data_IF_044516370337
#
_entry.id   IF_044516370337
#
_cell.length_a   1.000
_cell.length_b   1.000
_cell.length_c   1.000
_cell.angle_alpha   90.00
_cell.angle_beta   90.00
_cell.angle_gamma   90.00
#
_symmetry.space_group_name_H-M   'P 1'
#
loop_
_entity.id
_entity.type
_entity.pdbx_description
1 polymer ?
#
# COMPACT_ATOMS: atom_id res chain seq x y z
N UNK A 1 20.30 1.23 4.96
CA UNK A 1 20.76 -0.21 4.40
C UNK A 1 19.73 -1.14 5.43
N UNK A 2 19.75 -1.99 4.83
CA UNK A 2 19.47 -3.25 5.98
C UNK A 2 20.69 -4.24 6.56
N UNK A 3 20.42 -4.31 7.90
CA UNK A 3 22.24 -4.86 8.35
C UNK A 3 21.63 -6.62 9.46
N UNK A 4 22.40 -7.28 9.72
CA UNK A 4 22.39 -8.07 10.11
C UNK A 4 23.22 -8.04 11.35
N UNK A 5 23.07 -8.49 12.62
CA UNK A 5 23.89 -9.00 13.80
C UNK A 5 23.48 -10.16 14.28
N UNK A 6 25.16 -11.08 14.70
CA UNK A 6 24.98 -12.09 15.45
C UNK A 6 25.02 -11.70 16.55
N UNK A 7 24.07 -11.62 17.27
CA UNK A 7 23.90 -11.61 18.71
C UNK A 7 24.73 -12.50 19.71
N UNK A 8 25.70 -13.53 19.20
CA UNK A 8 26.32 -14.06 19.90
C UNK A 8 28.18 -13.70 19.29
N UNK A 9 28.78 -13.56 18.85
CA UNK A 9 29.74 -12.75 18.32
C UNK A 9 30.16 -11.23 17.69
N UNK A 10 28.18 -10.36 18.10
CA UNK A 10 28.94 -9.31 17.77
C UNK A 10 28.68 -8.74 16.18
N UNK A 11 29.31 -9.77 15.61
CA UNK A 11 29.50 -9.06 13.89
C UNK A 11 28.03 -8.75 13.34
N UNK A 12 28.46 -7.94 12.53
CA UNK A 12 27.66 -6.90 11.95
C UNK A 12 28.15 -6.68 9.85
N UNK A 13 26.94 -7.11 9.31
CA UNK A 13 27.15 -6.74 7.72
C UNK A 13 26.06 -6.16 7.27
N UNK A 14 25.89 -5.97 6.42
CA UNK A 14 24.93 -5.17 5.57
C UNK A 14 24.29 -6.56 4.69
N UNK A 15 23.43 -6.41 4.23
CA UNK A 15 22.23 -7.30 3.42
C UNK A 15 21.86 -6.51 2.30
N UNK A 16 21.40 -5.33 2.60
CA UNK A 16 20.79 -4.51 1.57
C UNK A 16 21.30 -3.21 1.85
N UNK A 17 21.75 -2.90 0.73
CA UNK A 17 22.18 -1.69 0.16
C UNK A 17 21.81 -0.66 -0.70
N UNK A 18 21.40 0.33 -0.24
CA UNK A 18 20.27 1.26 -1.65
C UNK A 18 21.14 2.88 -0.90
N UNK A 19 21.46 2.88 -2.45
CA UNK A 19 21.82 4.43 -2.52
C UNK A 19 21.18 5.02 -3.73
N UNK A 20 20.97 6.24 -3.39
CA UNK A 20 19.67 7.63 -4.52
C UNK A 20 20.85 8.98 -4.02
N UNK A 21 20.40 9.80 -5.07
CA UNK A 21 21.00 10.82 -5.29
C UNK A 21 20.55 11.98 -4.71
N UNK A 22 19.08 11.61 -4.37
CA UNK A 22 17.90 12.36 -3.44
C UNK A 22 17.97 11.34 -2.09
N UNK A 23 16.12 11.85 -1.51
CA UNK A 23 15.75 10.89 -0.01
C UNK A 23 16.36 9.78 -0.53
N UNK A 24 16.45 8.56 0.34
CA UNK A 24 15.72 7.49 0.97
C UNK A 24 14.85 7.31 1.84
N UNK A 25 13.61 6.91 1.18
CA UNK A 25 12.41 6.73 2.38
C UNK A 25 12.57 5.46 2.98
N UNK A 26 12.90 5.33 4.32
CA UNK A 26 12.24 4.08 4.97
C UNK A 26 11.57 3.66 5.18
N UNK A 27 10.85 2.50 4.75
CA UNK A 27 9.34 1.38 5.16
C UNK A 27 9.85 0.44 6.09
N UNK A 28 9.37 -0.22 6.93
CA UNK A 28 9.19 -1.45 7.88
C UNK A 28 9.81 -2.42 6.53
N UNK A 29 10.71 -3.53 6.81
CA UNK A 29 10.68 -4.40 5.80
C UNK A 29 9.82 -5.48 6.49
N UNK A 30 9.49 -6.43 5.83
CA UNK A 30 9.04 -8.17 6.07
C UNK A 30 9.43 -9.05 6.27
N UNK A 31 9.86 -9.64 6.91
CA UNK A 31 10.56 -10.83 7.26
C UNK A 31 9.93 -12.23 7.16
N UNK A 32 9.91 -12.87 6.07
CA UNK A 32 9.43 -14.34 5.95
C UNK A 32 9.92 -15.38 6.77
N UNK A 33 9.06 -16.00 6.98
CA UNK A 33 9.34 -16.98 7.83
C UNK A 33 10.57 -17.95 7.28
N UNK A 34 10.94 -17.78 6.16
CA UNK A 34 12.04 -18.51 5.71
C UNK A 34 13.17 -17.76 5.29
N UNK A 35 12.92 -16.48 6.25
CA UNK A 35 14.35 -15.69 6.46
C UNK A 35 14.07 -14.58 5.20
N UNK A 36 13.56 -14.57 3.96
CA UNK A 36 13.45 -13.98 2.93
C UNK A 36 12.46 -12.17 2.96
N UNK A 37 13.21 -11.45 2.70
CA UNK A 37 12.78 -10.40 3.08
C UNK A 37 12.15 -9.46 1.68
N UNK A 38 10.70 -8.87 2.07
CA UNK A 38 10.12 -8.09 1.20
C UNK A 38 10.93 -6.96 1.60
N UNK A 39 11.50 -5.64 0.61
CA UNK A 39 11.67 -4.64 0.35
C UNK A 39 11.12 -3.57 -0.19
N UNK A 40 11.26 -2.82 0.06
CA UNK A 40 10.24 -1.48 -0.66
C UNK A 40 11.31 -0.41 -0.71
N UNK A 41 11.58 -0.09 -2.49
CA UNK A 41 12.43 0.72 -2.62
C UNK A 41 11.88 1.68 -3.72
N UNK A 42 12.45 2.87 -4.33
CA UNK A 42 12.44 3.76 -5.07
C UNK A 42 13.23 3.70 -6.38
N UNK A 43 14.19 2.55 -5.89
CA UNK A 43 15.53 2.76 -7.02
C UNK A 43 14.72 2.67 -8.53
N UNK A 44 13.81 2.19 -8.74
CA UNK A 44 13.19 2.41 -10.12
C UNK A 44 12.36 3.90 -10.78
N UNK A 45 12.66 4.66 -9.71
CA UNK A 45 12.03 5.94 -10.11
C UNK A 45 10.12 6.22 -9.47
N UNK A 46 9.91 4.83 -8.83
CA UNK A 46 8.60 4.63 -8.45
C UNK A 46 8.71 3.47 -7.74
N UNK A 47 8.12 3.68 -6.20
CA UNK A 47 8.22 2.98 -4.95
C UNK A 47 7.75 1.42 -5.22
N UNK A 48 8.28 0.62 -5.23
CA UNK A 48 8.17 -0.67 -5.43
C UNK A 48 8.66 -1.84 -4.74
N UNK A 49 8.10 -3.27 -4.57
CA UNK A 49 8.01 -4.27 -3.84
C UNK A 49 9.33 -5.20 -4.48
N UNK A 50 10.11 -5.36 -3.48
CA UNK A 50 11.45 -6.67 -4.28
C UNK A 50 11.22 -7.73 -3.04
N UNK A 51 11.61 -8.59 -3.79
CA UNK A 51 12.02 -9.66 -2.87
C UNK A 51 13.29 -10.14 -2.88
N UNK A 52 13.81 -10.34 -1.52
CA UNK A 52 15.41 -10.88 -1.20
C UNK A 52 15.67 -12.22 -0.39
N UNK A 53 16.64 -12.64 -0.93
CA UNK A 53 17.13 -13.66 -0.19
C UNK A 53 17.05 -13.26 1.62
N UNK A 54 17.27 -14.38 2.52
CA UNK A 54 17.76 -14.42 3.91
C UNK A 54 19.24 -13.57 4.02
N UNK A 55 20.08 -13.88 2.53
CA UNK A 55 21.90 -13.45 2.89
C UNK A 55 21.72 -11.60 2.13
N UNK A 56 20.44 -11.18 1.78
CA UNK A 56 20.70 -10.18 1.04
C UNK A 56 20.71 -10.32 -0.72
N UNK A 57 20.77 -11.34 -1.35
CA UNK A 57 20.77 -11.36 -2.38
C UNK A 57 19.49 -11.05 -3.01
N UNK A 58 19.38 -10.31 -3.81
CA UNK A 58 18.12 -9.46 -4.98
C UNK A 58 17.32 -10.93 -5.56
N UNK A 59 16.56 -11.30 -5.35
CA UNK A 59 15.52 -12.83 -6.06
C UNK A 59 14.67 -11.69 -7.25
N UNK A 60 13.86 -11.21 -7.50
CA UNK A 60 13.17 -10.34 -8.18
C UNK A 60 12.06 -9.15 -7.65
N UNK A 61 12.06 -8.22 -8.60
CA UNK A 61 10.77 -7.50 -8.38
C UNK A 61 9.36 -7.75 -8.48
N UNK A 62 8.31 -7.67 -7.03
CA UNK A 62 6.79 -7.89 -6.79
C UNK A 62 5.94 -7.16 -7.83
N UNK A 63 6.41 -5.82 -7.76
CA UNK A 63 5.55 -4.73 -8.58
C UNK A 63 6.05 -4.11 -9.51
N UNK A 64 6.08 -3.58 -10.18
CA UNK A 64 6.20 -2.57 -11.28
C UNK A 64 4.86 -2.10 -12.18
N UNK A 65 5.38 -0.91 -12.47
CA UNK A 65 4.53 0.40 -13.50
C UNK A 65 4.52 1.53 -12.77
N UNK A 66 3.82 1.98 -13.18
CA UNK A 66 3.87 3.51 -13.24
C UNK A 66 2.64 3.73 -11.63
N UNK A 67 2.97 3.53 -10.67
CA UNK A 67 2.41 3.97 -9.76
C UNK A 67 3.45 3.28 -8.32
N UNK A 68 2.95 4.42 -7.33
CA UNK A 68 3.53 3.71 -6.44
C UNK A 68 3.02 3.22 -4.71
N UNK A 69 3.79 2.41 -4.25
CA UNK A 69 3.47 1.21 -3.31
C UNK A 69 3.53 2.47 -1.82
N UNK A 70 2.81 2.31 -1.20
CA UNK A 70 2.87 2.75 0.13
C UNK A 70 2.90 2.05 1.55
N UNK A 71 2.44 0.81 1.11
CA UNK A 71 3.18 -0.05 2.40
C UNK A 71 2.75 -1.51 2.17
N UNK A 72 3.32 -2.51 2.56
CA UNK A 72 2.21 -3.95 2.99
C UNK A 72 1.78 -3.83 4.13
N UNK A 73 0.66 -4.09 3.83
CA UNK A 73 -0.11 -4.55 4.76
C UNK A 73 -0.70 -5.71 5.58
N UNK A 74 -0.29 -6.82 5.01
CA UNK A 74 -0.35 -7.79 5.02
C UNK A 74 0.43 -9.46 4.28
N UNK A 75 1.15 -9.96 4.73
CA UNK A 75 1.43 -11.29 4.21
C UNK A 75 1.43 -12.96 4.13
N UNK A 76 0.49 -13.60 3.04
CA UNK A 76 0.22 -14.91 3.34
C UNK A 76 1.03 -15.74 3.17
N UNK A 77 1.93 -16.38 3.97
CA UNK A 77 2.72 -17.03 3.05
C UNK A 77 2.56 -18.51 2.70
N UNK A 78 1.32 -19.13 3.29
CA UNK A 78 0.74 -20.52 2.86
C UNK A 78 0.16 -20.43 1.66
N UNK A 79 -0.30 -19.19 1.57
CA UNK A 79 -0.71 -18.92 -0.56
C UNK A 79 -0.13 -18.20 -0.96
N UNK A 80 1.51 -17.95 -0.41
CA UNK A 80 2.14 -17.30 -1.18
C UNK A 80 1.46 -15.66 -1.93
N UNK A 81 1.28 -14.90 -0.91
CA UNK A 81 0.24 -13.92 -1.78
C UNK A 81 0.70 -12.04 -0.29
N UNK A 82 1.25 -10.85 -0.98
CA UNK A 82 1.68 -9.97 -0.43
C UNK A 82 0.22 -8.83 -0.50
N UNK A 83 -0.49 -8.68 0.63
CA UNK A 83 -1.48 -7.29 0.77
C UNK A 83 -0.53 -6.08 0.71
N UNK A 84 -0.84 -4.98 0.13
CA UNK A 84 -0.50 -3.88 -0.03
C UNK A 84 -1.27 -2.54 -0.59
N UNK A 85 -1.00 -1.15 0.30
CA UNK A 85 -1.59 -0.12 -0.62
C UNK A 85 -0.75 0.45 -1.31
N UNK A 86 -1.72 0.88 -2.46
CA UNK A 86 -0.88 1.79 -3.82
C UNK A 86 -1.48 2.64 -4.05
N UNK A 87 -0.47 3.74 -4.55
CA UNK A 87 -1.85 5.05 -5.28
C UNK A 87 -0.88 5.19 -6.84
N UNK A 88 -1.99 6.15 -7.73
CA UNK A 88 -1.42 6.30 -9.10
C UNK A 88 -1.76 5.17 -9.97
N UNK A 89 -2.40 4.17 -9.96
CA UNK A 89 -2.09 3.06 -11.28
C UNK A 89 -4.22 3.05 -11.74
N UNK A 90 -4.64 3.43 -10.88
CA UNK A 90 -6.30 3.35 -11.11
C UNK A 90 -6.73 4.30 -12.23
N UNK A 91 -6.55 4.59 -13.45
CA UNK A 91 -7.12 5.89 -14.41
C UNK A 91 -7.91 6.58 -14.31
N UNK A 92 -8.31 8.22 -14.51
CA UNK A 92 -8.97 8.84 -14.20
C UNK A 92 -8.93 9.09 -12.50
N UNK A 93 -8.51 8.35 -11.78
CA UNK A 93 -9.10 8.55 -10.37
C UNK A 93 -8.16 9.83 -9.98
N UNK A 94 -8.13 10.58 -8.63
CA UNK A 94 -7.24 11.12 -8.11
C UNK A 94 -5.61 10.28 -8.16
N UNK A 95 -4.99 10.97 -8.49
CA UNK A 95 -3.76 9.75 -7.67
C UNK A 95 -2.89 9.71 -6.58
N UNK A 96 -3.72 10.66 -5.54
CA UNK A 96 -3.60 10.46 -4.33
C UNK A 96 -4.45 9.29 -3.67
N UNK A 97 -5.64 8.67 -4.16
CA UNK A 97 -6.11 8.19 -3.43
C UNK A 97 -5.13 6.65 -3.65
N UNK A 98 -5.42 6.08 -2.09
CA UNK A 98 -4.90 5.10 -2.07
C UNK A 98 -5.79 3.21 -2.55
N UNK A 99 -5.61 2.62 -3.22
CA UNK A 99 -5.82 1.57 -3.21
C UNK A 99 -5.19 -0.64 -2.36
N UNK A 100 -6.30 -0.60 -1.99
CA UNK A 100 -5.85 -2.59 -1.62
C UNK A 100 -5.54 -3.12 -2.88
N UNK A 101 -4.19 -3.42 -3.16
CA UNK A 101 -3.90 -4.90 -4.01
C UNK A 101 -3.07 -5.70 -3.54
N UNK A 102 -3.25 -6.65 -4.23
CA UNK A 102 -2.18 -8.37 -3.94
C UNK A 102 -1.39 -8.29 -4.95
N UNK A 103 -0.11 -9.31 -4.58
CA UNK A 103 0.14 -9.69 -5.94
C UNK A 103 1.22 -10.92 -5.06
N UNK A 104 1.26 -11.91 -5.81
CA UNK A 104 1.90 -13.37 -5.65
C UNK A 104 3.16 -13.45 -5.41
N UNK A 105 3.88 -13.86 -4.76
CA UNK A 105 5.38 -13.62 -4.25
C UNK A 105 6.02 -13.83 -4.76
N UNK A 106 5.87 -14.60 -5.99
CA UNK A 106 6.55 -14.90 -7.37
C UNK A 106 6.08 -13.47 -8.56
N UNK A 107 6.12 -12.41 -7.81
CA UNK A 107 5.26 -11.41 -9.05
C UNK A 107 4.38 -11.26 -9.52
N UNK A 108 3.89 -12.55 -9.69
CA UNK A 108 2.32 -12.88 -10.35
C UNK A 108 1.40 -12.60 -10.05
N UNK A 109 0.39 -11.92 -11.31
CA UNK A 109 -1.07 -12.03 -10.17
C UNK A 109 -1.77 -10.67 -9.70
N UNK A 110 -1.15 -9.81 -10.25
CA UNK A 110 -1.08 -8.59 -9.16
C UNK A 110 -2.62 -8.13 -9.64
N UNK A 111 -3.33 -7.63 -8.52
CA UNK A 111 -5.48 -7.28 -8.49
C UNK A 111 -5.49 -6.33 -7.54
N UNK A 112 -5.97 -5.46 -8.15
CA UNK A 112 -7.00 -4.54 -7.28
C UNK A 112 -8.18 -5.41 -6.81
N UNK A 113 -8.03 -5.16 -5.38
CA UNK A 113 -9.16 -5.50 -3.94
C UNK A 113 -10.46 -4.79 -3.52
N UNK A 114 -10.16 -3.78 -4.07
CA UNK A 114 -11.41 -2.38 -3.32
C UNK A 114 -11.52 -1.53 -4.07
N UNK A 115 -11.95 -1.85 -5.62
CA UNK A 115 -12.43 -1.08 -6.77
C UNK A 115 -13.41 0.23 -6.00
N UNK A 116 -13.07 1.70 -6.76
CA UNK A 116 -14.20 2.64 -6.86
C UNK A 116 -13.00 3.93 -6.50
N UNK A 117 -13.79 5.01 -6.67
CA UNK A 117 -12.94 6.61 -7.22
C UNK A 117 -12.97 7.00 -5.13
N UNK A 118 -12.36 6.36 -4.42
CA UNK A 118 -11.96 6.65 -2.90
C UNK A 118 -10.73 6.54 -2.76
N UNK A 119 -10.65 7.24 -1.46
CA UNK A 119 -9.36 7.65 -0.65
C UNK A 119 -9.94 6.72 0.48
N UNK A 120 -8.87 5.13 -0.17
CA UNK A 120 -9.30 4.01 0.86
C UNK A 120 -8.19 3.57 2.15
N UNK A 121 -8.79 3.37 3.14
CA UNK A 121 -7.69 2.41 4.56
C UNK A 121 -8.13 1.43 4.92
N UNK A 122 -7.18 0.53 4.55
CA UNK A 122 -7.76 -0.94 5.34
C UNK A 122 -6.68 -0.91 5.89
N UNK A 123 -6.84 -2.08 7.42
CA UNK A 123 -6.34 -3.11 7.84
C UNK A 123 -6.64 -4.24 7.96
N UNK A 124 -5.75 -5.05 7.80
CA UNK A 124 -5.50 -6.55 7.53
C UNK A 124 -5.44 -6.98 8.73
N UNK A 125 -6.24 -8.42 8.67
CA UNK A 125 -6.08 -9.21 9.93
C UNK A 125 -5.40 -9.75 9.97
N UNK A 126 -4.53 -10.48 11.02
CA UNK A 126 -3.94 -11.32 11.20
C UNK A 126 -3.36 -12.84 10.87
N UNK A 127 -4.74 -12.96 10.35
CA UNK A 127 -4.76 -14.63 9.35
C UNK A 127 -4.66 -13.84 7.77
N UNK A 128 -5.01 -13.03 7.26
CA UNK A 128 -4.46 -12.36 6.23
C UNK A 128 -6.05 -12.85 4.96
N UNK A 129 -7.04 -13.48 5.92
CA UNK A 129 -7.92 -13.92 5.69
C UNK A 129 -9.27 -12.67 5.35
N UNK A 130 -9.29 -11.46 6.05
CA UNK A 130 -10.41 -10.75 6.12
C UNK A 130 -9.71 -9.11 5.92
N UNK A 131 -10.42 -8.42 5.89
CA UNK A 131 -9.17 -7.04 5.70
C UNK A 131 -10.75 -5.86 6.38
N UNK A 132 -10.88 -5.00 7.05
CA UNK A 132 -11.45 -3.88 7.44
C UNK A 132 -11.20 -2.75 6.53
N UNK A 133 -12.02 -2.28 5.62
CA UNK A 133 -12.01 -1.10 4.75
C UNK A 133 -12.35 0.41 5.54
N UNK A 134 -12.16 1.62 5.31
CA UNK A 134 -12.94 2.67 5.48
C UNK A 134 -12.42 3.70 4.35
N UNK A 135 -13.38 4.31 3.32
CA UNK A 135 -13.39 4.67 2.36
C UNK A 135 -13.92 6.10 2.38
N UNK A 136 -13.65 7.19 1.73
CA UNK A 136 -14.05 8.31 1.60
C UNK A 136 -13.43 9.01 0.41
N UNK A 137 -14.36 10.60 -0.27
CA UNK A 137 -13.57 11.25 -0.64
C UNK A 137 -14.19 12.32 0.41
N UNK A 138 -13.41 13.46 -0.08
CA UNK A 138 -13.92 15.38 0.49
C UNK A 138 -15.07 15.54 0.82
N UNK A 139 -16.06 15.18 -0.67
CA UNK A 139 -17.30 15.35 -0.53
C UNK A 139 -18.26 14.10 -0.28
N UNK A 140 -17.63 13.18 0.39
CA UNK A 140 -18.51 11.86 0.36
C UNK A 140 -18.40 11.53 2.18
N UNK A 141 -20.25 10.89 2.33
CA UNK A 141 -19.53 10.40 3.87
C UNK A 141 -18.84 9.15 3.78
N UNK A 142 -18.04 9.04 4.82
CA UNK A 142 -17.06 7.97 4.97
C UNK A 142 -17.78 7.00 5.76
N UNK A 143 -17.83 6.03 4.99
CA UNK A 143 -18.75 4.21 4.98
C UNK A 143 -17.30 3.58 5.27
N UNK A 144 -17.75 2.30 6.23
CA UNK A 144 -16.60 1.20 6.37
C UNK A 144 -16.94 -0.05 6.42
N UNK A 145 -16.50 -1.30 5.76
CA UNK A 145 -17.07 -2.42 5.74
C UNK A 145 -15.79 -3.75 5.92
N UNK A 146 -16.45 -4.95 5.63
CA UNK A 146 -15.66 -6.12 5.88
C UNK A 146 -15.69 -6.89 4.58
N UNK A 147 -14.37 -6.92 4.32
CA UNK A 147 -13.84 -7.86 3.04
C UNK A 147 -13.07 -9.04 3.09
N UNK A 148 -13.38 -10.42 2.54
CA UNK A 148 -12.40 -11.27 2.48
C UNK A 148 -11.41 -10.69 1.38
N UNK A 149 -10.12 -11.46 1.87
CA UNK A 149 -8.81 -11.42 1.38
C UNK A 149 -8.94 -11.30 -0.04
N UNK A 150 -10.46 -11.89 -0.85
CA UNK A 150 -10.15 -11.82 -2.54
C UNK A 150 -10.83 -10.47 -2.71
N UNK A 151 -11.49 -9.68 -1.79
CA UNK A 151 -12.26 -8.52 -2.15
C UNK A 151 -13.90 -8.43 -2.29
N UNK A 152 -14.46 -9.70 -1.64
CA UNK A 152 -15.40 -9.36 -1.95
C UNK A 152 -16.28 -8.58 -0.30
N UNK A 153 -17.15 -7.94 -0.33
CA UNK A 153 -17.90 -7.63 0.45
C UNK A 153 -18.61 -8.43 0.99
N UNK A 154 -18.33 -9.03 2.80
CA UNK A 154 -19.08 -9.13 3.67
C UNK A 154 -20.46 -8.81 4.17
N UNK A 155 -19.83 -7.80 4.82
CA UNK A 155 -20.99 -6.31 5.66
C UNK A 155 -20.46 -5.22 5.44
N UNK A 156 -21.60 -4.72 5.58
CA UNK A 156 -21.59 -2.88 5.57
C UNK A 156 -21.36 -2.71 7.28
N UNK A 157 -20.38 -2.20 7.83
CA UNK A 157 -19.80 -2.17 9.34
C UNK A 157 -20.46 -0.41 9.71
N UNK A 158 -20.40 0.74 9.36
CA UNK A 158 -20.71 1.75 9.56
C UNK A 158 -20.85 2.66 8.36
N UNK A 159 -21.57 4.05 8.26
CA UNK A 159 -21.52 5.17 7.95
C UNK A 159 -21.98 6.20 8.38
N UNK A 160 -20.94 7.54 8.63
CA UNK A 160 -21.18 8.15 9.68
C UNK A 160 -22.22 8.79 8.79
N UNK A 161 -22.85 9.81 9.85
CA UNK A 161 -24.25 10.46 9.77
C UNK A 161 -23.99 11.76 9.97
N UNK A 162 -24.31 12.51 8.66
CA UNK A 162 -23.84 14.09 8.84
C UNK A 162 -25.56 14.69 8.75
N UNK A 163 -26.42 14.39 9.34
CA UNK A 163 -27.58 14.89 8.86
C UNK A 163 -27.82 15.67 9.78
N UNK A 164 -27.08 15.85 11.42
CA UNK A 164 -27.03 17.36 12.01
C UNK A 164 -26.28 18.31 11.69
N UNK A 165 -25.26 17.93 10.91
CA UNK A 165 -24.09 18.64 10.42
C UNK A 165 -25.08 19.67 9.18
N UNK A 166 -25.48 18.64 8.70
CA UNK A 166 -26.28 19.36 7.28
C UNK A 166 -27.14 20.70 7.15
N UNK A 167 -28.47 19.96 8.75
CA UNK A 167 -29.40 20.56 8.56
C UNK A 167 -28.77 22.54 9.49
N UNK A 168 -27.18 22.20 10.21
CA UNK A 168 -26.84 23.36 10.73
C UNK A 168 -25.88 24.11 9.75
N UNK A 169 -25.94 23.38 7.90
CA UNK A 169 -25.89 24.54 6.98
C UNK A 169 -24.22 23.93 6.19
N UNK A 170 -23.70 23.09 7.13
CA UNK A 170 -22.56 22.53 6.02
C UNK A 170 -23.11 21.66 4.99
N UNK A 171 -22.23 22.03 4.33
CA UNK A 171 -21.90 21.51 3.01
C UNK A 171 -20.84 20.64 2.38
N UNK A 172 -20.73 19.40 1.99
CA UNK A 172 -19.92 19.54 1.48
C UNK A 172 -18.35 19.86 -0.12
N UNK A 173 -16.95 20.13 0.63
CA UNK A 173 -16.96 21.08 -0.70
C UNK A 173 -16.70 20.74 -1.86
N UNK A 174 -16.31 21.78 -2.51
CA UNK A 174 -16.44 20.77 -4.19
C UNK A 174 -14.99 20.55 -4.39
N UNK A 175 -14.50 19.51 -5.06
CA UNK A 175 -12.79 19.56 -5.85
C UNK A 175 -13.10 20.17 -6.89
N UNK A 176 -11.81 20.97 -6.70
CA UNK A 176 -11.47 22.03 -8.19
C UNK A 176 -10.21 21.44 -8.36
N UNK A 177 -9.55 21.91 -9.80
CA UNK A 177 -8.28 21.58 -10.31
C UNK A 177 -8.03 23.42 -10.33
N UNK A 178 -6.23 23.19 -9.91
CA UNK A 178 -5.64 24.82 -10.52
C UNK A 178 -4.87 24.24 -11.50
N UNK A 179 -4.40 25.05 -12.34
CA UNK A 179 -3.03 24.74 -13.51
C UNK A 179 -2.11 25.52 -12.42
N UNK A 180 -0.74 25.12 -12.22
CA UNK A 180 0.15 25.53 -11.75
C UNK A 180 1.13 26.19 -12.91
N UNK A 181 1.74 27.42 -12.32
CA UNK A 181 2.57 28.62 -12.92
C UNK A 181 3.45 27.33 -14.35
N UNK A 182 3.66 26.37 -14.01
CA UNK A 182 4.53 25.72 -14.59
C UNK A 182 3.88 24.97 -15.97
N UNK A 183 2.92 25.03 -15.77
CA UNK A 183 1.94 24.78 -16.93
C UNK A 183 1.80 23.43 -17.49
N UNK A 184 2.04 22.37 -16.18
CA UNK A 184 2.36 20.75 -16.31
C UNK A 184 1.79 19.96 -15.00
N UNK A 185 1.61 20.62 -14.18
CA UNK A 185 1.18 20.55 -12.99
C UNK A 185 -0.29 20.77 -12.21
N UNK A 186 -0.72 20.07 -12.10
CA UNK A 186 -2.38 20.28 -11.30
C UNK A 186 -2.32 19.78 -9.84
#
# INVERSE_FOLDING_TARGET
>A
DVMVADASTGDVRVLIEERLNTYVENQPIELLSSGDMIWWSEQDGWAHLYLFEADGTPRHRLTEGAFSVRGVVGVDEERGVVYFMANGREAGEDPYYQHLYRVNLDGSGLTLLNPGDFDHRVTMGESSRFFVESYSRVNTTPASALFSASGEKIIDLETADFSALTEAGYQFPEPFKAEADDGVTD
#
